data_IF_561854050608
#
_entry.id   IF_561854050608
#
_cell.length_a   1.000
_cell.length_b   1.000
_cell.length_c   1.000
_cell.angle_alpha   90.00
_cell.angle_beta   90.00
_cell.angle_gamma   90.00
#
_symmetry.space_group_name_H-M   'P 1'
#
loop_
_entity.id
_entity.type
_entity.pdbx_description
1 polymer ?
#
# COMPACT_ATOMS: atom_id res chain seq x y z
N UNK A 1 -0.31 -18.40 32.85
CA UNK A 1 -0.01 -18.52 31.51
C UNK A 1 -1.04 -17.82 30.53
N UNK A 2 -0.41 -16.58 29.93
CA UNK A 2 -1.63 -15.79 28.72
C UNK A 2 -1.59 -16.34 27.81
N UNK A 3 -2.90 -17.05 27.29
CA UNK A 3 -2.82 -18.07 26.00
C UNK A 3 -3.11 -16.85 25.32
N UNK A 4 -2.40 -17.27 23.83
CA UNK A 4 -2.63 -16.29 22.65
C UNK A 4 -4.66 -16.14 22.25
N UNK A 5 -4.94 -15.13 21.99
CA UNK A 5 -5.81 -14.76 21.18
C UNK A 5 -5.84 -14.16 20.48
N UNK A 6 -6.83 -14.57 19.23
CA UNK A 6 -7.40 -13.64 18.28
C UNK A 6 -7.54 -11.96 18.46
N UNK A 7 -7.25 -11.39 18.05
CA UNK A 7 -6.99 -9.58 18.25
C UNK A 7 -5.51 -9.68 19.53
N UNK A 8 -4.86 -10.27 19.89
CA UNK A 8 -4.16 -10.10 20.46
C UNK A 8 -2.96 -9.83 19.66
N UNK A 9 -2.01 -8.24 20.37
CA UNK A 9 -0.70 -7.90 19.08
C UNK A 9 0.53 -8.80 20.10
N UNK A 10 1.37 -9.42 19.26
CA UNK A 10 2.53 -10.33 19.15
C UNK A 10 3.56 -9.57 18.01
N UNK A 11 4.81 -10.01 18.80
CA UNK A 11 6.45 -9.89 17.38
C UNK A 11 6.97 -11.17 18.28
N UNK A 12 7.50 -11.68 16.62
CA UNK A 12 8.22 -12.28 16.61
C UNK A 12 9.67 -12.63 16.67
N UNK A 13 9.69 -13.70 18.04
CA UNK A 13 11.44 -14.13 18.16
C UNK A 13 12.35 -13.93 17.20
N UNK A 14 11.97 -14.67 16.58
CA UNK A 14 12.64 -15.64 15.40
C UNK A 14 13.71 -14.29 14.58
N UNK A 15 12.60 -13.27 14.80
CA UNK A 15 13.25 -11.56 14.08
C UNK A 15 13.36 -10.41 14.61
N UNK A 16 13.82 -10.86 15.82
CA UNK A 16 14.29 -10.02 16.56
C UNK A 16 13.28 -8.30 16.97
N UNK A 17 11.99 -9.54 17.42
CA UNK A 17 10.79 -8.25 17.35
C UNK A 17 10.55 -7.01 16.19
N UNK A 18 11.32 -7.19 14.79
CA UNK A 18 11.08 -6.30 13.85
C UNK A 18 9.63 -5.72 13.81
N UNK A 19 8.88 -6.17 13.84
CA UNK A 19 7.75 -6.42 13.15
C UNK A 19 6.41 -6.45 14.07
N UNK A 20 5.24 -5.71 14.15
CA UNK A 20 4.38 -5.66 15.57
C UNK A 20 3.07 -6.11 14.65
N UNK A 21 2.75 -7.37 14.70
CA UNK A 21 1.76 -8.32 14.40
C UNK A 21 0.36 -8.47 15.32
N UNK A 22 -0.95 -8.48 14.73
CA UNK A 22 -2.09 -8.78 15.05
C UNK A 22 -2.63 -10.54 15.23
N UNK A 23 -2.84 -11.25 16.24
CA UNK A 23 -3.36 -12.46 15.82
C UNK A 23 -4.67 -12.35 14.95
N UNK A 24 -4.76 -13.08 13.43
CA UNK A 24 -6.24 -12.97 13.16
C UNK A 24 -6.61 -14.48 12.80
N UNK A 25 -5.50 -15.73 13.15
CA UNK A 25 -6.61 -17.24 13.50
C UNK A 25 -5.65 -17.93 13.83
N UNK A 26 -5.91 -18.90 14.64
CA UNK A 26 -5.02 -19.82 15.38
C UNK A 26 -5.51 -21.43 14.82
N UNK A 27 -4.38 -22.43 13.99
CA UNK A 27 -5.03 -23.36 13.44
C UNK A 27 -4.56 -24.14 14.51
N UNK A 28 -5.44 -25.33 14.90
CA UNK A 28 -5.33 -26.65 15.59
C UNK A 28 -5.29 -27.66 14.50
N UNK A 29 -4.61 -28.71 14.85
CA UNK A 29 -4.82 -30.11 13.81
C UNK A 29 -4.14 -30.93 15.08
N UNK A 30 -5.48 -31.95 14.91
CA UNK A 30 -4.38 -33.07 16.03
C UNK A 30 -2.97 -33.13 15.60
N UNK A 31 -2.77 -33.75 16.62
CA UNK A 31 -1.27 -34.42 17.03
C UNK A 31 0.17 -33.46 16.21
N UNK A 32 -0.52 -32.12 16.28
CA UNK A 32 0.44 -30.75 15.61
C UNK A 32 0.77 -30.01 16.69
N UNK A 33 1.83 -29.55 16.60
CA UNK A 33 1.79 -27.44 16.82
C UNK A 33 0.91 -26.60 16.71
N UNK A 34 0.19 -25.74 17.32
CA UNK A 34 -0.96 -24.89 17.35
C UNK A 34 0.06 -23.52 15.94
N UNK A 35 -0.62 -23.53 14.96
CA UNK A 35 -0.24 -22.64 14.00
C UNK A 35 -0.80 -21.24 14.13
N UNK A 36 -0.45 -20.22 14.53
CA UNK A 36 -0.62 -19.04 14.50
C UNK A 36 -0.66 -18.42 13.37
N UNK A 37 -2.18 -17.55 12.56
CA UNK A 37 -1.85 -16.69 11.57
C UNK A 37 -1.55 -15.25 12.09
N UNK A 38 -0.60 -14.46 11.28
CA UNK A 38 -0.46 -13.04 12.27
C UNK A 38 -0.72 -11.99 10.52
N UNK A 39 -1.13 -10.95 11.16
CA UNK A 39 -1.02 -9.65 10.40
C UNK A 39 0.09 -8.75 11.04
N UNK A 40 0.51 -8.20 9.79
CA UNK A 40 1.14 -6.61 10.29
C UNK A 40 0.04 -5.46 10.70
N UNK A 41 0.78 -4.98 11.23
CA UNK A 41 -0.24 -3.96 11.77
C UNK A 41 0.26 -2.94 10.80
N UNK A 42 1.76 -2.32 10.65
CA UNK A 42 2.04 -0.90 9.59
C UNK A 42 2.55 -1.83 8.92
N UNK A 43 2.19 -2.47 7.88
CA UNK A 43 3.07 -3.75 6.98
C UNK A 43 2.05 -4.38 6.23
N UNK A 44 1.75 -4.65 5.58
CA UNK A 44 0.83 -5.41 4.72
C UNK A 44 1.80 -6.70 3.92
N UNK A 45 1.97 -7.71 5.42
CA UNK A 45 2.28 -9.01 5.15
C UNK A 45 1.57 -9.73 6.72
N UNK A 46 1.21 -11.15 5.55
CA UNK A 46 1.03 -12.02 6.86
C UNK A 46 1.90 -13.58 6.35
N UNK A 47 2.39 -13.66 8.16
CA UNK A 47 3.06 -14.81 8.38
C UNK A 47 2.06 -15.90 9.00
N UNK A 48 2.92 -17.18 9.51
CA UNK A 48 2.52 -18.07 10.50
C UNK A 48 3.51 -18.35 11.31
N UNK A 49 3.36 -18.67 12.30
CA UNK A 49 4.16 -18.88 13.26
C UNK A 49 3.90 -19.49 14.44
N UNK A 50 4.79 -20.61 15.20
CA UNK A 50 4.33 -21.31 16.55
C UNK A 50 3.99 -20.53 17.66
N UNK A 51 3.43 -20.87 18.07
CA UNK A 51 3.42 -19.73 19.31
C UNK A 51 4.33 -19.67 20.32
N UNK A 52 5.12 -20.73 20.18
CA UNK A 52 6.65 -20.46 21.12
C UNK A 52 7.29 -19.21 20.55
N UNK A 53 7.52 -19.05 19.34
CA UNK A 53 7.91 -17.82 18.51
C UNK A 53 7.35 -16.51 18.74
N UNK A 54 6.42 -16.34 18.87
CA UNK A 54 5.22 -15.78 19.44
C UNK A 54 6.08 -15.09 21.07
N UNK A 55 5.78 -13.55 21.10
CA UNK A 55 5.43 -12.59 22.26
C UNK A 55 4.48 -11.67 22.42
N UNK A 56 3.76 -11.78 23.40
CA UNK A 56 2.21 -10.68 23.43
C UNK A 56 3.08 -9.47 23.86
N UNK A 57 2.78 -8.28 23.12
CA UNK A 57 2.97 -6.41 23.01
C UNK A 57 2.15 -6.22 23.82
N UNK A 58 2.41 -5.86 25.28
CA UNK A 58 1.20 -5.09 25.90
C UNK A 58 1.10 -3.15 25.23
N UNK A 59 -0.08 -2.84 25.48
CA UNK A 59 0.00 -1.81 25.13
C UNK A 59 0.56 -0.67 25.56
N UNK A 60 1.01 -0.77 26.55
CA UNK A 60 2.21 0.17 27.03
C UNK A 60 3.70 -0.21 25.99
N UNK A 61 3.93 -1.27 25.48
CA UNK A 61 4.99 -1.14 24.63
C UNK A 61 5.21 -0.73 23.34
N UNK A 62 3.61 -0.63 22.82
CA UNK A 62 3.04 0.20 21.63
C UNK A 62 4.02 1.31 20.94
N UNK A 63 4.13 2.14 21.57
CA UNK A 63 4.72 3.20 21.67
C UNK A 63 5.92 3.08 21.18
N UNK A 64 7.21 2.01 21.55
CA UNK A 64 8.21 1.65 21.42
C UNK A 64 8.23 0.73 20.05
N UNK A 65 7.53 0.25 19.65
CA UNK A 65 7.11 -0.54 18.22
C UNK A 65 6.84 0.57 16.98
N UNK A 66 6.00 0.88 17.54
CA UNK A 66 5.31 2.16 16.17
C UNK A 66 6.32 3.75 16.13
N UNK A 67 7.07 3.91 17.38
CA UNK A 67 8.30 4.81 16.98
C UNK A 67 9.37 4.14 16.25
N UNK A 68 9.68 3.12 16.47
CA UNK A 68 10.83 2.72 15.48
C UNK A 68 10.42 2.42 14.50
N UNK A 69 9.24 1.91 13.89
CA UNK A 69 8.67 1.89 12.58
C UNK A 69 8.51 3.57 11.74
N UNK A 70 7.65 4.53 12.77
CA UNK A 70 7.33 5.82 12.18
C UNK A 70 9.04 6.61 11.76
N UNK A 71 9.77 6.52 13.18
CA UNK A 71 11.06 7.30 12.82
C UNK A 71 11.88 6.65 11.20
N UNK A 72 11.60 5.45 10.58
CA UNK A 72 12.29 5.11 9.68
C UNK A 72 11.49 5.69 8.17
N UNK A 73 10.07 5.75 8.59
CA UNK A 73 9.08 6.50 7.49
C UNK A 73 9.58 7.91 7.94
N UNK A 74 9.72 8.79 8.79
CA UNK A 74 9.98 9.99 9.22
C UNK A 74 11.45 10.73 8.50
N UNK A 75 12.05 9.81 8.35
CA UNK A 75 13.78 9.95 7.91
C UNK A 75 13.55 10.02 6.48
N UNK A 76 12.36 9.25 5.98
CA UNK A 76 12.11 8.64 4.48
C UNK A 76 11.50 10.23 3.98
N UNK A 77 10.42 10.60 4.49
CA UNK A 77 9.66 12.19 4.40
C UNK A 77 10.61 13.30 4.38
N UNK A 78 11.15 13.03 5.85
CA UNK A 78 12.21 14.35 5.59
C UNK A 78 13.53 14.65 4.79
N UNK A 79 13.92 13.25 4.09
CA UNK A 79 14.41 13.27 3.26
C UNK A 79 13.66 14.08 1.82
N UNK A 80 12.79 13.08 1.72
CA UNK A 80 11.61 13.71 0.07
C UNK A 80 11.63 15.46 0.31
N UNK A 81 11.28 15.64 1.07
CA UNK A 81 10.45 17.29 1.68
C UNK A 81 11.82 18.18 1.58
N UNK A 82 13.28 17.33 2.12
CA UNK A 82 14.59 18.44 2.03
C UNK A 82 15.18 18.07 0.49
N UNK A 83 15.00 16.95 -0.79
CA UNK A 83 14.92 16.78 -1.81
C UNK A 83 14.09 18.10 -2.62
N UNK A 84 12.74 18.32 -2.19
CA UNK A 84 11.75 19.04 -2.82
C UNK A 84 12.21 20.30 -3.20
N UNK A 85 12.38 20.81 -1.51
CA UNK A 85 13.41 22.06 -1.32
C UNK A 85 14.37 22.64 -1.96
N UNK A 86 15.43 21.32 -1.91
CA UNK A 86 16.49 21.81 -3.13
C UNK A 86 16.21 21.78 -4.49
N UNK A 87 15.51 21.27 -5.19
CA UNK A 87 15.06 21.48 -6.51
C UNK A 87 14.39 23.05 -6.58
N UNK A 88 13.71 23.67 -5.37
CA UNK A 88 13.17 25.05 -5.87
C UNK A 88 14.13 26.18 -5.16
N UNK A 89 15.19 25.88 -4.81
CA UNK A 89 16.71 27.10 -4.83
C UNK A 89 17.36 26.63 -5.79
N UNK A 90 17.43 25.85 -6.75
CA UNK A 90 18.42 25.75 -8.08
C UNK A 90 17.21 26.49 -8.74
N UNK A 91 16.00 26.88 -9.05
CA UNK A 91 15.44 27.58 -10.11
C UNK A 91 15.02 29.01 -9.61
N UNK A 92 15.89 29.36 -8.00
CA UNK A 92 15.56 30.94 -7.52
C UNK A 92 17.16 32.07 -8.54
N UNK A 93 17.65 31.40 -9.30
CA UNK A 93 18.57 32.16 -9.86
C UNK A 93 18.25 32.93 -11.12
N UNK A 94 16.71 32.29 -11.65
CA UNK A 94 16.58 32.84 -12.81
C UNK A 94 15.10 33.39 -13.07
N UNK A 95 14.86 34.27 -11.84
CA UNK A 95 13.20 35.01 -11.78
C UNK A 95 13.57 36.17 -11.03
N UNK A 96 14.27 37.38 -11.45
CA UNK A 96 13.90 39.01 -10.25
C UNK A 96 12.87 39.62 -11.06
N UNK A 97 11.61 39.25 -11.46
CA UNK A 97 10.15 39.41 -11.20
C UNK A 97 9.37 38.90 -11.18
N UNK A 98 9.39 37.86 -9.88
CA UNK A 98 7.82 37.52 -9.42
C UNK A 98 7.39 38.47 -8.14
N UNK A 99 6.26 39.02 -8.45
CA UNK A 99 5.37 39.79 -7.30
C UNK A 99 5.58 39.02 -5.98
N UNK A 100 5.45 40.53 -5.29
CA UNK A 100 5.50 39.55 -3.47
C UNK A 100 4.35 38.92 -3.36
N UNK A 101 3.01 38.87 -3.74
CA UNK A 101 2.36 38.04 -3.53
C UNK A 101 2.43 36.29 -3.47
N UNK A 102 3.18 36.56 -4.06
CA UNK A 102 3.65 34.71 -4.62
C UNK A 102 5.11 34.69 -3.60
N UNK A 103 5.97 35.48 -3.27
CA UNK A 103 6.89 35.09 -2.39
C UNK A 103 6.32 33.90 -1.07
N UNK A 104 5.13 33.78 -0.66
CA UNK A 104 4.46 32.30 -0.09
C UNK A 104 4.47 31.52 -0.27
N UNK A 105 5.59 31.19 -0.91
CA UNK A 105 6.35 29.42 -0.56
C UNK A 105 5.48 28.55 -1.45
N UNK A 106 4.12 29.01 -2.24
CA UNK A 106 3.56 27.73 -2.72
C UNK A 106 4.31 27.68 -4.96
N UNK A 107 5.09 26.90 -4.82
CA UNK A 107 5.52 26.60 -6.01
C UNK A 107 4.57 26.67 -7.47
N UNK A 108 4.53 27.20 -8.48
CA UNK A 108 4.36 26.76 -9.57
C UNK A 108 3.47 25.41 -10.41
N UNK A 109 2.65 24.80 -9.75
CA UNK A 109 2.31 23.14 -9.73
C UNK A 109 1.40 23.25 -8.78
N UNK A 110 0.71 22.80 -8.60
CA UNK A 110 -0.90 21.44 -7.42
C UNK A 110 0.11 20.40 -7.75
N UNK A 111 0.46 20.59 -6.53
CA UNK A 111 0.47 18.68 -6.01
C UNK A 111 -0.45 17.83 -6.66
N UNK A 112 -0.14 16.87 -7.37
CA UNK A 112 -1.14 15.88 -7.98
C UNK A 112 -2.16 15.46 -7.20
N UNK A 113 -3.46 15.32 -7.00
CA UNK A 113 -4.26 14.91 -6.13
C UNK A 113 -4.66 13.02 -6.48
N UNK A 114 -4.06 12.61 -5.78
CA UNK A 114 -4.42 11.00 -5.44
C UNK A 114 -5.62 10.57 -5.26
N UNK A 115 -6.22 9.44 -6.06
CA UNK A 115 -7.57 8.93 -5.13
C UNK A 115 -7.01 7.55 -4.95
N UNK A 116 -7.27 6.80 -4.06
CA UNK A 116 -6.70 5.73 -3.07
C UNK A 116 -7.95 4.83 -3.15
N UNK A 117 -8.63 3.70 -3.72
CA UNK A 117 -9.03 2.33 -3.23
C UNK A 117 -8.30 1.67 -2.89
N UNK A 118 -8.81 0.95 -1.81
CA UNK A 118 -7.99 0.05 -1.24
C UNK A 118 -9.34 -1.46 -0.56
N UNK A 119 -8.82 -2.63 -0.55
CA UNK A 119 -9.97 -3.51 0.20
C UNK A 119 -10.05 -3.81 1.85
N UNK A 120 -8.91 -3.17 2.12
CA UNK A 120 -8.31 -2.93 4.16
C UNK A 120 -8.12 -2.06 4.18
N UNK A 121 -9.18 -1.23 4.98
CA UNK A 121 -9.17 -0.40 5.42
C UNK A 121 -8.19 -0.12 6.64
N UNK A 122 -7.19 -0.71 7.04
CA UNK A 122 -6.39 -0.52 8.20
C UNK A 122 -4.97 0.05 7.42
N UNK A 123 -5.28 -0.63 6.36
CA UNK A 123 -3.82 -0.43 5.67
C UNK A 123 -3.80 1.14 4.54
N UNK A 124 -5.47 1.17 4.06
CA UNK A 124 -5.41 2.43 3.78
C UNK A 124 -5.04 3.69 4.64
N UNK A 125 -5.70 3.75 6.31
CA UNK A 125 -5.47 4.51 6.74
C UNK A 125 -3.78 4.88 7.20
N UNK A 126 -2.42 3.43 7.18
CA UNK A 126 -1.19 3.73 6.97
C UNK A 126 -1.28 4.61 5.80
N UNK A 127 -1.83 4.38 4.85
CA UNK A 127 -0.85 5.03 3.73
C UNK A 127 -1.43 6.48 3.73
N UNK A 128 -2.53 6.81 3.88
CA UNK A 128 -3.85 8.40 3.89
C UNK A 128 -2.50 9.18 4.80
N UNK A 129 -2.24 8.72 6.01
CA UNK A 129 -1.38 9.34 7.05
C UNK A 129 0.05 9.43 6.28
N UNK A 130 0.60 8.82 5.37
CA UNK A 130 1.86 8.63 5.20
C UNK A 130 1.52 10.02 4.05
N UNK A 131 0.55 9.91 2.88
CA UNK A 131 -0.06 11.13 1.97
C UNK A 131 -0.06 12.66 2.92
N UNK A 132 -0.75 12.55 4.14
CA UNK A 132 -0.68 13.54 4.51
C UNK A 132 0.77 14.44 5.48
N UNK A 133 1.84 13.24 5.89
CA UNK A 133 3.29 13.90 6.22
C UNK A 133 3.63 14.75 4.84
N UNK A 134 3.60 13.78 3.46
CA UNK A 134 4.14 14.58 2.37
C UNK A 134 3.81 15.55 1.90
N UNK A 135 2.24 15.91 2.24
CA UNK A 135 1.62 16.88 1.95
C UNK A 135 0.95 16.94 0.52
N UNK A 136 0.85 15.68 0.28
CA UNK A 136 -0.25 15.19 -1.02
C UNK A 136 -1.92 15.51 -0.48
N UNK A 137 -2.14 15.79 -1.47
CA UNK A 137 -4.25 16.06 -1.16
C UNK A 137 -4.48 14.56 -1.57
N UNK A 138 -4.79 13.56 -0.84
CA UNK A 138 -5.15 12.30 -1.09
C UNK A 138 -6.66 12.56 -0.95
N UNK A 139 -7.56 11.33 -1.14
CA UNK A 139 -8.89 11.14 -0.89
C UNK A 139 -8.76 9.08 -0.72
N UNK A 140 -8.95 8.65 0.44
CA UNK A 140 -9.06 7.44 0.31
C UNK A 140 -10.64 6.80 0.49
N UNK A 141 -10.59 5.60 -0.45
CA UNK A 141 -12.21 4.64 -0.13
C UNK A 141 -11.64 3.39 -0.23
N UNK A 142 -12.54 3.26 1.04
CA UNK A 142 -12.34 1.34 1.35
C UNK A 142 -13.58 0.40 0.40
N UNK A 143 -13.11 -0.17 -0.39
CA UNK A 143 -13.99 -0.78 -1.50
C UNK A 143 -13.26 -2.24 -1.55
N UNK A 144 -14.00 -2.78 -1.57
CA UNK A 144 -13.89 -4.55 -1.79
C UNK A 144 -13.27 -4.52 -3.26
N UNK A 145 -12.87 -5.64 -3.59
CA UNK A 145 -11.67 -5.72 -4.69
C UNK A 145 -13.15 -5.40 -6.17
N UNK A 146 -13.94 -6.54 -5.63
CA UNK A 146 -14.84 -7.27 -6.29
C UNK A 146 -15.95 -5.58 -7.05
N UNK A 147 -15.98 -4.15 -5.91
CA UNK A 147 -16.51 -3.42 -6.06
C UNK A 147 -15.82 -2.73 -6.78
N UNK A 148 -14.72 -2.07 -6.73
CA UNK A 148 -13.61 -1.00 -7.13
C UNK A 148 -14.00 -1.11 -9.22
N UNK A 149 -14.40 -1.84 -9.33
CA UNK A 149 -14.90 -1.34 -11.44
C UNK A 149 -15.86 -1.10 -11.46
N UNK A 150 -16.86 -1.28 -10.53
CA UNK A 150 -18.10 -0.38 -10.40
C UNK A 150 -18.46 0.93 -10.03
N UNK A 151 -17.18 1.63 -9.02
CA UNK A 151 -16.88 2.60 -8.33
C UNK A 151 -16.32 3.25 -8.78
N UNK A 152 -15.30 2.92 -9.92
CA UNK A 152 -14.22 4.28 -10.68
C UNK A 152 -14.48 5.44 -10.97
N UNK A 153 -15.49 4.87 -12.45
CA UNK A 153 -15.61 5.70 -13.05
C UNK A 153 -16.59 6.60 -12.60
N UNK A 154 -17.72 6.79 -11.45
CA UNK A 154 -18.18 7.99 -10.53
C UNK A 154 -17.33 8.66 -9.58
N UNK A 155 -16.16 7.84 -8.96
CA UNK A 155 -15.48 8.45 -7.99
C UNK A 155 -14.04 8.88 -8.55
N UNK A 156 -13.69 8.78 -10.21
CA UNK A 156 -13.15 9.44 -11.01
C UNK A 156 -13.60 10.95 -11.84
N UNK A 157 -15.06 10.84 -11.62
CA UNK A 157 -15.97 12.00 -11.95
C UNK A 157 -16.04 12.96 -10.71
N UNK A 158 -16.12 12.49 -9.60
CA UNK A 158 -16.18 13.67 -8.41
C UNK A 158 -14.97 13.63 -7.77
N UNK A 159 -14.39 13.25 -7.91
CA UNK A 159 -12.63 14.11 -7.55
C UNK A 159 -11.97 14.48 -8.63
N UNK A 160 -11.97 13.64 -9.55
CA UNK A 160 -10.63 14.15 -10.45
C UNK A 160 -9.41 14.06 -9.93
N UNK A 161 -8.71 13.18 -10.01
CA UNK A 161 -7.87 12.70 -9.60
C UNK A 161 -6.27 12.81 -10.60
N UNK A 162 -5.41 13.55 -10.24
CA UNK A 162 -4.27 12.97 -11.01
C UNK A 162 -3.71 11.75 -10.85
N UNK A 163 -3.58 10.90 -10.11
CA UNK A 163 -3.22 9.87 -9.43
C UNK A 163 -4.10 8.71 -9.22
N UNK A 164 -4.58 7.61 -9.63
CA UNK A 164 -5.41 6.55 -9.16
C UNK A 164 -4.70 5.32 -8.63
N UNK A 165 -4.59 4.85 -7.28
CA UNK A 165 -4.17 3.73 -6.57
C UNK A 165 -5.29 2.74 -6.39
N UNK A 166 -5.12 1.93 -7.22
CA UNK A 166 -6.40 0.44 -7.15
C UNK A 166 -5.56 -0.56 -6.49
N UNK A 167 -5.73 -0.89 -5.44
CA UNK A 167 -4.70 -1.76 -4.38
C UNK A 167 -6.21 -2.84 -3.38
N UNK A 168 -5.42 -3.98 -3.01
CA UNK A 168 -6.22 -4.71 -1.97
C UNK A 168 -5.48 -6.05 -1.37
N UNK A 169 -6.32 -7.29 -1.45
CA UNK A 169 -5.71 -8.32 -1.53
C UNK A 169 -5.77 -9.33 -2.67
N UNK A 170 -4.63 -10.28 -3.44
CA UNK A 170 -4.75 -10.99 -4.59
C UNK A 170 -3.67 -11.99 -4.34
N UNK A 171 -3.96 -13.32 -4.93
CA UNK A 171 -2.94 -13.97 -4.73
C UNK A 171 -3.58 -15.49 -5.64
N UNK A 172 -2.54 -16.55 -5.82
CA UNK A 172 -2.89 -17.51 -6.68
C UNK A 172 -4.44 -18.32 -5.64
N UNK A 173 -4.64 -18.66 -6.36
CA UNK A 173 -5.90 -19.68 -6.07
C UNK A 173 -5.28 -21.16 -5.62
N UNK A 174 -5.53 -21.72 -4.69
CA UNK A 174 -5.13 -22.94 -3.73
C UNK A 174 -5.64 -24.05 -4.84
N UNK A 175 -4.32 -24.90 -5.63
CA UNK A 175 -4.42 -26.14 -6.39
C UNK A 175 -4.05 -25.79 -8.10
N UNK A 176 -3.80 -24.27 -7.85
CA UNK A 176 -3.45 -23.53 -9.32
C UNK A 176 -1.92 -23.56 -9.21
N UNK A 177 -1.18 -23.70 -10.65
CA UNK A 177 0.32 -23.75 -10.68
C UNK A 177 0.36 -22.94 -12.02
N UNK A 178 -0.26 -22.74 -12.88
CA UNK A 178 -0.61 -21.74 -14.10
C UNK A 178 -0.65 -20.13 -13.75
N UNK A 179 1.08 -19.74 -13.68
CA UNK A 179 1.16 -18.55 -13.36
C UNK A 179 0.05 -17.04 -14.36
N UNK A 180 -0.01 -17.99 -15.40
CA UNK A 180 -0.37 -16.97 -16.92
C UNK A 180 -1.80 -17.00 -16.85
N UNK A 181 -3.03 -17.55 -16.21
CA UNK A 181 -4.08 -17.79 -15.98
C UNK A 181 -4.70 -16.86 -15.10
N UNK A 182 -5.00 -15.34 -15.21
CA UNK A 182 -5.59 -14.48 -14.45
C UNK A 182 -6.75 -15.41 -13.55
N UNK A 183 -7.46 -16.14 -14.32
CA UNK A 183 -8.91 -16.73 -13.34
C UNK A 183 -7.63 -17.73 -12.30
N UNK A 184 -6.92 -18.08 -11.78
CA UNK A 184 -6.23 -18.43 -11.25
C UNK A 184 -5.88 -17.66 -9.98
N UNK A 185 -6.27 -16.00 -10.26
CA UNK A 185 -5.63 -15.30 -9.29
C UNK A 185 -7.27 -14.93 -8.34
N UNK A 186 -6.77 -14.42 -7.26
CA UNK A 186 -8.14 -14.29 -6.24
C UNK A 186 -9.36 -12.98 -6.76
N UNK A 187 -8.51 -12.00 -6.75
CA UNK A 187 -8.46 -10.43 -6.60
C UNK A 187 -8.05 -9.82 -8.59
N UNK A 188 -6.99 -10.79 -9.42
CA UNK A 188 -6.43 -9.70 -10.15
C UNK A 188 -7.50 -9.52 -11.27
N UNK A 189 -8.44 -10.16 -11.64
CA UNK A 189 -9.41 -10.10 -12.50
C UNK A 189 -10.32 -8.63 -12.37
N UNK A 190 -10.38 -8.48 -11.12
CA UNK A 190 -11.20 -7.30 -10.78
C UNK A 190 -10.13 -5.44 -11.05
N UNK A 191 -8.75 -6.07 -10.78
CA UNK A 191 -8.18 -4.98 -10.46
C UNK A 191 -7.62 -4.74 -12.35
N UNK A 192 -7.49 -5.80 -13.19
CA UNK A 192 -7.88 -5.12 -14.74
C UNK A 192 -9.10 -4.68 -15.02
N UNK A 193 -10.21 -5.15 -14.42
CA UNK A 193 -11.51 -4.98 -14.91
C UNK A 193 -11.91 -3.02 -14.91
N UNK A 194 -11.01 -2.60 -13.12
CA UNK A 194 -10.97 -1.59 -12.87
C UNK A 194 -10.15 -0.49 -13.39
N UNK A 195 -8.97 -0.66 -13.80
CA UNK A 195 -7.99 -0.38 -14.98
C UNK A 195 -8.61 -0.19 -16.24
N UNK A 196 -9.59 -0.63 -16.64
CA UNK A 196 -10.13 -0.76 -17.99
C UNK A 196 -10.90 0.56 -17.78
N UNK A 197 -12.37 0.67 -16.88
CA UNK A 197 -12.85 1.12 -16.40
C UNK A 197 -12.70 2.93 -16.37
N UNK A 198 -11.05 2.78 -15.84
CA UNK A 198 -10.22 4.37 -15.38
C UNK A 198 -9.85 4.19 -16.71
N UNK A 199 -9.85 3.81 -17.87
CA UNK A 199 -8.80 3.96 -18.87
C UNK A 199 -10.13 4.32 -20.01
N UNK A 200 -11.21 3.32 -20.03
CA UNK A 200 -12.80 4.35 -20.51
C UNK A 200 -13.01 5.78 -20.39
N UNK A 201 -12.59 5.77 -18.93
CA UNK A 201 -12.70 7.77 -18.45
C UNK A 201 -11.72 8.27 -18.87
N UNK A 202 -10.20 8.02 -19.20
CA UNK A 202 -9.39 8.75 -18.96
C UNK A 202 -8.04 8.33 -20.30
N UNK A 203 -8.57 7.69 -21.66
CA UNK A 203 -7.47 6.83 -22.01
C UNK A 203 -6.03 7.57 -22.23
N UNK A 204 -5.78 8.89 -22.01
CA UNK A 204 -3.95 9.32 -21.90
C UNK A 204 -3.38 8.95 -20.71
N UNK A 205 -2.42 8.33 -20.23
CA UNK A 205 -1.56 7.68 -19.49
C UNK A 205 -0.58 8.31 -18.39
N UNK A 206 -1.06 9.76 -19.46
CA UNK A 206 0.15 10.95 -18.61
C UNK A 206 -0.79 12.04 -18.19
N UNK A 207 -2.11 11.93 -18.46
CA UNK A 207 -3.09 13.02 -17.75
C UNK A 207 -3.67 12.15 -16.28
N UNK A 208 -4.44 11.23 -16.20
CA UNK A 208 -4.16 9.70 -15.07
C UNK A 208 -3.19 8.87 -14.78
N UNK A 209 -2.44 8.99 -14.22
CA UNK A 209 -1.41 7.61 -13.74
C UNK A 209 -1.94 6.84 -12.43
N UNK A 210 -1.87 5.12 -12.81
CA UNK A 210 -2.39 4.39 -12.71
C UNK A 210 -1.37 3.61 -12.14
N UNK A 211 -1.83 3.69 -10.72
CA UNK A 211 -0.96 2.29 -9.60
C UNK A 211 -2.56 1.08 -9.48
N UNK A 212 -1.67 -0.26 -9.89
CA UNK A 212 -2.75 -1.03 -9.66
C UNK A 212 -1.96 -2.30 -8.78
N UNK A 213 -2.93 -3.03 -8.48
CA UNK A 213 -2.45 -4.54 -7.83
C UNK A 213 -2.27 -4.59 -6.61
N UNK A 214 -2.18 -6.05 -5.82
CA UNK A 214 -1.88 -6.58 -4.79
C UNK A 214 -0.55 -7.32 -4.75
N UNK A 215 -0.17 -8.10 -3.24
CA UNK A 215 0.64 -9.09 -3.56
C UNK A 215 0.34 -10.19 -4.19
N UNK A 216 1.14 -10.37 -5.00
CA UNK A 216 0.78 -12.03 -5.82
C UNK A 216 -0.11 -11.54 -6.90
N UNK A 217 -0.64 -10.12 -7.18
CA UNK A 217 -1.27 -9.65 -8.62
C UNK A 217 -0.48 -10.44 -10.08
N UNK A 218 -1.36 -10.79 -10.67
CA UNK A 218 -1.00 -10.82 -12.33
C UNK A 218 -0.38 -9.73 -12.80
N UNK A 219 0.71 -9.35 -12.56
CA UNK A 219 1.27 -8.03 -13.22
C UNK A 219 0.96 -7.75 -14.68
N UNK A 220 1.75 -8.52 -15.30
CA UNK A 220 1.51 -8.75 -17.07
C UNK A 220 0.22 -8.07 -17.31
N UNK A 221 -0.99 -8.78 -17.16
CA UNK A 221 -2.00 -8.44 -17.76
C UNK A 221 -2.85 -6.86 -17.12
N UNK A 222 -2.11 -6.79 -15.84
CA UNK A 222 -3.10 -5.38 -15.08
C UNK A 222 -1.81 -4.33 -15.90
N UNK A 223 -0.91 -4.66 -16.33
CA UNK A 223 -0.36 -3.44 -17.10
C UNK A 223 -0.93 -3.41 -18.56
N UNK A 224 -1.28 -4.70 -19.24
CA UNK A 224 -1.63 -4.63 -20.65
C UNK A 224 -3.13 -3.79 -20.46
N UNK A 225 -4.25 -3.82 -19.41
CA UNK A 225 -4.92 -3.31 -19.12
C UNK A 225 -4.82 -1.79 -19.08
N UNK A 226 -3.87 -1.32 -19.05
CA UNK A 226 -3.64 -0.05 -19.19
C UNK A 226 -2.89 0.62 -18.04
N UNK A 227 -2.44 0.04 -17.18
CA UNK A 227 -2.16 0.65 -15.79
C UNK A 227 -0.54 1.34 -15.91
N UNK A 228 -0.05 2.50 -15.42
CA UNK A 228 1.18 2.82 -15.64
C UNK A 228 2.19 1.46 -14.48
N UNK A 229 1.57 1.27 -13.39
CA UNK A 229 2.62 0.48 -12.88
C UNK A 229 1.79 -0.25 -11.96
N UNK A 230 1.99 -1.61 -11.70
CA UNK A 230 1.28 -2.85 -11.39
C UNK A 230 2.17 -3.48 -9.99
N UNK A 231 2.02 -4.27 -9.00
CA UNK A 231 2.30 -4.49 -7.93
C UNK A 231 2.55 -6.18 -8.45
N UNK A 232 4.10 -6.78 -8.02
CA UNK A 232 3.89 -8.30 -8.19
C UNK A 232 5.20 -8.46 -7.48
N UNK A 233 4.96 -9.57 -6.37
CA UNK A 233 6.62 -9.76 -6.01
C UNK A 233 7.43 -11.26 -6.68
N UNK A 234 6.76 -11.38 -7.92
CA UNK A 234 7.44 -12.95 -8.37
C UNK A 234 8.93 -11.95 -9.50
N UNK A 235 8.62 -10.88 -9.10
CA UNK A 235 9.85 -10.39 -10.38
C UNK A 235 10.44 -9.58 -9.21
N UNK A 236 9.56 -8.82 -8.13
CA UNK A 236 10.93 -8.21 -6.68
C UNK A 236 11.68 -9.24 -6.81
N UNK A 237 11.57 -10.36 -6.14
CA UNK A 237 12.32 -11.51 -5.57
C UNK A 237 13.23 -11.68 -6.91
N UNK A 238 13.18 -11.84 -7.76
CA UNK A 238 13.97 -11.91 -8.97
C UNK A 238 15.26 -11.46 -8.92
N UNK A 239 15.34 -9.91 -8.67
CA UNK A 239 16.01 -8.86 -8.27
C UNK A 239 16.99 -9.34 -6.88
N UNK A 240 16.76 -9.83 -5.89
CA UNK A 240 17.15 -10.21 -4.38
C UNK A 240 17.85 -11.46 -4.56
N UNK A 241 18.33 -12.52 -5.44
CA UNK A 241 18.94 -13.45 -5.67
C UNK A 241 20.59 -13.15 -6.11
N UNK A 242 21.42 -12.58 -5.19
CA UNK A 242 22.41 -12.12 -5.04
C UNK A 242 22.99 -12.88 -3.91
#
# INVERSE_FOLDING_TARGET
MNYLRIGDLVARKSYDYDILFKVVDIVERPGRPSTIILKGVDLRIVADAPEEDLQKIPLNKLDEFHHSYSKKIDKLVKRILKERNQKYEGYGGLTRTIPEHIRGGIPFGRSGKVLHLDGDGEYLDVCLKTYKQLEIEAIGKQISESDQPRAITDLLREYAPDILVITGHDGLLRGYKDFTNVQNYRSSKYFIEAVKEARRYEPNMDDLVIFAGACQSHYEAILSAGANFASSPHRILAEWRV
#
